data_IF_011587378169
#
_entry.id   IF_011587378169
#
_cell.length_a   1.000
_cell.length_b   1.000
_cell.length_c   1.000
_cell.angle_alpha   90.00
_cell.angle_beta   90.00
_cell.angle_gamma   90.00
#
_symmetry.space_group_name_H-M   'P 1'
#
loop_
_entity.id
_entity.type
_entity.pdbx_description
1 polymer ?
#
# COMPACT_ATOMS: atom_id res chain seq x y z
N UNK A 1 0.84 -52.39 -25.77
CA UNK A 1 0.73 -51.86 -24.73
C UNK A 1 0.70 -50.44 -25.35
N UNK A 2 -0.08 -49.63 -25.86
CA UNK A 2 0.03 -48.31 -25.67
C UNK A 2 -0.27 -47.31 -24.92
N UNK A 3 0.78 -46.99 -24.45
CA UNK A 3 0.95 -45.76 -23.01
C UNK A 3 -0.07 -44.35 -23.76
N UNK A 4 -0.86 -44.03 -22.83
CA UNK A 4 -1.47 -42.81 -22.25
C UNK A 4 -1.28 -41.89 -21.75
N UNK A 5 -0.46 -40.68 -22.99
CA UNK A 5 0.14 -39.65 -22.08
C UNK A 5 -1.19 -38.97 -21.52
N UNK A 6 -1.20 -38.52 -20.80
CA UNK A 6 -2.29 -37.43 -20.37
C UNK A 6 -1.91 -36.13 -19.72
N UNK A 7 -1.55 -35.60 -21.01
CA UNK A 7 -0.90 -33.85 -20.32
C UNK A 7 -2.14 -32.77 -19.51
N UNK A 8 -2.19 -32.74 -18.52
CA UNK A 8 -2.09 -31.99 -17.17
C UNK A 8 -2.28 -30.19 -17.68
N UNK A 9 -3.01 -29.69 -18.25
CA UNK A 9 -2.93 -28.44 -18.47
C UNK A 9 -3.06 -27.91 -16.80
N UNK A 10 -1.71 -27.61 -16.37
CA UNK A 10 -2.07 -26.76 -15.06
C UNK A 10 -2.67 -25.37 -16.07
N UNK A 11 -3.92 -24.56 -15.68
CA UNK A 11 -4.37 -23.58 -15.82
C UNK A 11 -3.55 -22.40 -14.94
N UNK A 12 -2.60 -21.94 -15.04
CA UNK A 12 -2.42 -21.07 -14.25
C UNK A 12 -3.42 -19.74 -14.71
N UNK A 13 -4.52 -19.48 -13.32
CA UNK A 13 -5.07 -18.31 -13.07
C UNK A 13 -4.03 -17.16 -13.54
N UNK A 14 -3.89 -16.46 -14.11
CA UNK A 14 -3.21 -15.13 -13.92
C UNK A 14 -4.44 -14.54 -12.94
N UNK A 15 -4.10 -13.74 -11.98
CA UNK A 15 -4.82 -12.82 -10.94
C UNK A 15 -5.08 -11.45 -12.10
N UNK A 16 -5.26 -11.17 -12.68
CA UNK A 16 -5.26 -9.72 -13.36
C UNK A 16 -5.75 -9.23 -12.38
N UNK A 17 -5.48 -8.36 -11.32
CA UNK A 17 -5.71 -7.09 -11.01
C UNK A 17 -6.68 -5.80 -12.07
N UNK A 18 -7.79 -4.84 -11.56
CA UNK A 18 -7.49 -3.79 -12.37
C UNK A 18 -7.30 -2.84 -11.07
N UNK A 19 -6.15 -1.97 -11.74
CA UNK A 19 -5.53 -1.14 -10.91
C UNK A 19 -6.22 0.47 -11.80
N UNK A 20 -7.03 0.71 -11.19
CA UNK A 20 -7.81 2.49 -12.29
C UNK A 20 -7.40 3.45 -11.46
N UNK A 21 -7.35 4.49 -11.78
CA UNK A 21 -7.29 6.17 -11.16
C UNK A 21 -8.48 6.64 -12.35
N UNK A 22 -9.13 7.05 -10.99
CA UNK A 22 -10.02 8.11 -11.62
C UNK A 22 -10.39 9.33 -11.47
N UNK A 23 -10.78 10.73 -11.81
CA UNK A 23 -10.97 11.82 -11.10
C UNK A 23 -12.92 11.82 -11.26
N UNK A 24 -13.02 13.07 -10.88
CA UNK A 24 -14.66 13.35 -10.80
C UNK A 24 -15.14 13.99 -9.48
N UNK A 25 -16.37 13.56 -9.23
CA UNK A 25 -17.66 13.98 -8.60
C UNK A 25 -18.39 12.92 -7.62
N UNK A 26 -18.64 13.37 -6.52
CA UNK A 26 -20.08 13.30 -5.74
C UNK A 26 -20.56 14.16 -5.92
N UNK A 27 -21.69 14.47 -6.37
CA UNK A 27 -22.58 15.64 -6.35
C UNK A 27 -21.87 16.44 -7.03
N UNK A 28 -21.24 17.88 -6.06
CA UNK A 28 -20.38 18.89 -6.15
C UNK A 28 -19.11 18.88 -5.81
N UNK A 29 -18.64 17.87 -5.20
CA UNK A 29 -17.64 17.70 -4.46
C UNK A 29 -16.59 16.73 -5.40
N UNK A 30 -15.36 17.62 -6.14
CA UNK A 30 -14.67 16.50 -6.62
C UNK A 30 -14.12 15.58 -5.51
N UNK A 31 -13.06 14.67 -6.36
CA UNK A 31 -12.87 13.68 -5.69
C UNK A 31 -11.63 12.97 -6.48
N UNK A 32 -10.70 12.57 -6.03
CA UNK A 32 -9.94 11.08 -6.60
C UNK A 32 -10.27 10.11 -6.05
N UNK A 33 -10.19 9.57 -7.28
CA UNK A 33 -10.84 7.37 -6.32
C UNK A 33 -9.61 6.79 -7.44
N UNK A 34 -9.41 6.04 -6.55
CA UNK A 34 -8.22 4.69 -7.06
C UNK A 34 -8.90 3.64 -6.94
N UNK A 35 -8.78 2.47 -7.84
CA UNK A 35 -9.37 0.57 -7.65
C UNK A 35 -8.60 0.30 -7.73
N UNK A 36 -8.68 -1.21 -6.93
CA UNK A 36 -7.75 -2.16 -7.16
C UNK A 36 -8.95 -3.21 -6.77
N UNK A 37 -9.76 -4.25 -8.62
CA UNK A 37 -10.52 -5.20 -8.23
C UNK A 37 -9.64 -6.34 -8.83
N UNK A 38 -9.38 -7.49 -8.27
CA UNK A 38 -9.56 -8.86 -8.52
C UNK A 38 -10.69 -9.56 -9.33
N UNK A 39 -9.66 -10.55 -10.01
CA UNK A 39 -10.95 -11.28 -10.93
C UNK A 39 -12.05 -12.10 -10.35
N UNK A 40 -11.35 -12.27 -9.29
CA UNK A 40 -12.90 -12.34 -8.64
C UNK A 40 -13.78 -12.04 -8.03
N UNK A 41 -13.54 -10.63 -8.19
CA UNK A 41 -14.82 -9.54 -7.70
C UNK A 41 -14.21 -8.73 -6.70
N UNK A 42 -13.13 -9.48 -6.12
CA UNK A 42 -12.61 -8.79 -4.22
C UNK A 42 -12.05 -7.35 -4.69
N UNK A 43 -11.71 -6.93 -3.43
CA UNK A 43 -10.74 -5.83 -4.03
C UNK A 43 -10.73 -4.33 -3.24
N UNK A 44 -10.28 -3.50 -3.33
CA UNK A 44 -10.47 -2.32 -2.31
C UNK A 44 -10.42 -0.91 -3.56
N UNK A 45 -11.03 0.32 -2.99
CA UNK A 45 -10.38 1.32 -3.32
C UNK A 45 -9.26 2.41 -2.60
N UNK A 46 -9.44 3.36 -2.76
CA UNK A 46 -9.43 4.67 -1.79
C UNK A 46 -9.10 5.92 -2.79
N UNK A 47 -10.24 6.77 -2.17
CA UNK A 47 -10.72 8.38 -2.92
C UNK A 47 -10.62 8.98 -1.35
N UNK A 48 -10.36 10.53 -1.76
CA UNK A 48 -10.20 11.77 -0.78
C UNK A 48 -11.44 12.83 -1.70
N UNK A 49 -11.87 13.37 -0.89
CA UNK A 49 -12.76 14.54 -1.61
C UNK A 49 -11.24 15.91 -1.47
N UNK A 50 -11.40 16.67 -2.83
CA UNK A 50 -10.37 17.78 -2.79
C UNK A 50 -10.79 18.61 -1.80
N UNK A 51 -9.63 19.14 -1.11
CA UNK A 51 -9.98 20.27 0.21
C UNK A 51 -9.96 19.64 1.34
N UNK A 52 -10.36 18.11 1.41
CA UNK A 52 -10.43 17.46 2.78
C UNK A 52 -8.97 16.76 3.15
N UNK A 53 -8.73 15.73 1.83
CA UNK A 53 -7.22 15.16 1.96
C UNK A 53 -7.08 14.14 2.97
N UNK A 54 -8.35 13.28 3.83
CA UNK A 54 -8.57 12.65 4.62
C UNK A 54 -8.66 11.10 3.53
N UNK A 55 -7.87 10.23 3.08
CA UNK A 55 -8.44 9.27 2.16
C UNK A 55 -8.84 8.21 2.95
N UNK A 56 -9.79 7.67 2.17
CA UNK A 56 -11.14 6.83 2.59
C UNK A 56 -10.56 5.51 1.88
N UNK A 57 -10.39 5.14 2.79
CA UNK A 57 -10.10 3.20 2.26
C UNK A 57 -11.66 2.57 2.18
N UNK A 58 -11.73 1.77 0.98
CA UNK A 58 -13.08 1.11 0.69
C UNK A 58 -12.86 -0.59 0.42
N UNK A 59 -13.58 -1.49 0.70
CA UNK A 59 -13.69 -2.69 0.17
C UNK A 59 -14.54 -3.04 -0.57
N UNK A 60 -14.11 -3.59 -1.83
CA UNK A 60 -15.09 -3.58 -3.43
C UNK A 60 -15.71 -5.11 -3.27
N UNK A 61 -16.67 -5.00 -3.91
CA UNK A 61 -17.21 -6.54 -4.16
C UNK A 61 -17.91 -6.56 -5.19
N UNK A 62 -17.90 -6.80 -6.41
CA UNK A 62 -18.43 -7.01 -7.97
C UNK A 62 -19.08 -8.06 -7.97
N UNK A 63 -20.36 -7.85 -8.15
CA UNK A 63 -21.59 -8.96 -8.42
C UNK A 63 -21.95 -8.97 -9.76
N UNK A 64 -21.81 -9.68 -10.86
CA UNK A 64 -22.44 -9.79 -11.91
C UNK A 64 -21.76 -8.40 -12.49
N UNK A 65 -22.19 -7.50 -12.89
CA UNK A 65 -21.83 -5.99 -12.97
C UNK A 65 -22.27 -4.82 -12.35
N UNK A 66 -22.42 -5.28 -10.88
CA UNK A 66 -22.73 -3.88 -10.27
C UNK A 66 -21.49 -4.46 -9.22
N UNK A 67 -20.72 -3.39 -9.28
CA UNK A 67 -19.64 -3.05 -8.45
C UNK A 67 -19.88 -2.48 -7.36
N UNK A 68 -19.30 -2.72 -5.57
CA UNK A 68 -20.04 -1.48 -4.72
C UNK A 68 -18.96 -1.76 -3.95
N UNK A 69 -18.48 -0.52 -3.12
CA UNK A 69 -17.98 -0.28 -2.24
C UNK A 69 -18.64 0.38 -0.73
N UNK A 70 -18.17 -0.22 0.28
CA UNK A 70 -18.54 -0.14 1.84
C UNK A 70 -17.66 0.82 2.16
N UNK A 71 -18.51 2.01 2.80
CA UNK A 71 -17.26 2.37 3.91
C UNK A 71 -17.96 2.57 5.43
N UNK A 72 -16.48 2.46 6.00
CA UNK A 72 -16.92 1.94 7.76
C UNK A 72 -16.10 3.15 8.30
N UNK A 73 -16.64 3.50 9.77
CA UNK A 73 -16.16 4.23 10.53
C UNK A 73 -15.14 3.03 11.30
N UNK A 74 -14.50 3.84 12.18
CA UNK A 74 -13.25 3.70 13.29
C UNK A 74 -13.94 2.10 13.95
N UNK A 75 -15.43 1.98 14.30
CA UNK A 75 -15.76 1.01 15.10
C UNK A 75 -16.18 -0.45 14.40
N UNK A 76 -16.02 -0.03 12.77
CA UNK A 76 -16.64 -1.05 11.38
C UNK A 76 -17.95 -1.03 11.40
N UNK A 77 -18.59 -0.19 11.81
CA UNK A 77 -19.74 0.30 11.48
C UNK A 77 -20.16 0.46 10.22
N UNK A 78 -21.09 0.00 9.09
CA UNK A 78 -20.96 0.69 7.69
C UNK A 78 -21.47 2.23 7.74
N UNK A 79 -21.03 3.16 7.01
CA UNK A 79 -21.62 4.54 6.94
C UNK A 79 -22.00 4.92 5.66
N UNK A 80 -21.56 4.23 5.06
CA UNK A 80 -21.80 4.82 3.22
C UNK A 80 -21.44 3.87 2.45
N UNK A 81 -22.22 3.24 1.07
CA UNK A 81 -21.99 2.63 0.36
C UNK A 81 -21.81 3.55 -1.40
N UNK A 82 -21.04 3.07 -1.77
CA UNK A 82 -21.02 3.51 -3.26
C UNK A 82 -21.69 2.23 -4.55
N UNK A 83 -22.20 2.49 -5.30
CA UNK A 83 -22.51 1.38 -6.19
C UNK A 83 -22.28 1.74 -7.39
N UNK A 84 -22.27 1.43 -8.28
CA UNK A 84 -22.19 1.06 -9.86
C UNK A 84 -22.60 0.08 -10.66
N UNK A 85 -23.44 0.67 -11.47
CA UNK A 85 -24.57 -0.85 -12.03
C UNK A 85 -23.47 -0.75 -13.41
N UNK A 86 -23.97 -2.09 -14.02
CA UNK A 86 -23.21 -2.58 -15.64
C UNK A 86 -21.47 -1.81 -15.45
N UNK A 87 -20.58 -1.90 -14.20
CA UNK A 87 -19.42 -1.77 -14.20
C UNK A 87 -18.66 -2.78 -15.44
N UNK A 88 -17.78 -2.16 -16.44
CA UNK A 88 -17.45 -2.59 -17.06
C UNK A 88 -15.31 -1.31 -16.95
N UNK A 89 -14.60 -2.13 -16.73
CA UNK A 89 -13.29 -1.88 -16.65
C UNK A 89 -12.19 -1.07 -17.67
N UNK A 90 -12.86 -1.68 -18.67
CA UNK A 90 -12.61 -0.72 -20.05
C UNK A 90 -13.66 0.78 -20.41
N UNK A 91 -14.27 0.80 -19.59
CA UNK A 91 -14.67 2.20 -19.46
C UNK A 91 -14.25 3.12 -20.33
N UNK A 92 -14.26 4.66 -20.11
CA UNK A 92 -13.38 5.45 -19.61
C UNK A 92 -14.47 6.81 -18.65
N UNK A 93 -15.89 6.27 -18.42
CA UNK A 93 -16.60 6.59 -17.50
C UNK A 93 -17.23 5.40 -16.19
N UNK A 94 -17.22 6.25 -15.11
CA UNK A 94 -17.37 5.19 -14.17
C UNK A 94 -18.61 6.07 -13.17
N UNK A 95 -20.21 5.72 -13.57
CA UNK A 95 -21.11 6.28 -12.74
C UNK A 95 -21.64 5.55 -11.65
N UNK A 96 -22.54 6.37 -10.60
CA UNK A 96 -22.77 5.65 -9.97
C UNK A 96 -23.86 6.56 -8.76
N UNK A 97 -23.65 5.59 -7.42
CA UNK A 97 -24.84 6.62 -6.65
C UNK A 97 -24.25 6.29 -4.84
N UNK A 98 -23.59 7.08 -4.56
CA UNK A 98 -23.00 7.16 -3.09
C UNK A 98 -24.58 7.25 -1.97
N UNK A 99 -24.30 6.40 -1.22
CA UNK A 99 -25.47 6.49 -0.58
C UNK A 99 -25.49 6.33 0.92
N UNK A 100 -25.97 7.40 1.98
CA UNK A 100 -25.55 7.22 3.18
C UNK A 100 -26.36 6.55 4.08
N UNK A 101 -25.73 5.25 4.81
CA UNK A 101 -26.44 4.26 4.97
C UNK A 101 -27.47 4.99 6.57
N UNK A 102 -27.33 5.93 6.93
CA UNK A 102 -27.89 6.40 8.38
C UNK A 102 -28.89 7.11 8.04
N UNK A 103 -28.82 8.24 6.88
CA UNK A 103 -29.65 9.02 6.73
C UNK A 103 -30.45 8.42 5.85
N UNK A 104 -30.35 8.10 4.45
CA UNK A 104 -30.61 7.05 3.41
C UNK A 104 -30.82 8.69 2.20
N UNK A 105 -29.95 9.37 2.53
CA UNK A 105 -29.41 10.18 1.25
C UNK A 105 -28.76 9.55 0.17
N UNK A 106 -28.72 10.36 -0.64
CA UNK A 106 -28.06 9.87 -1.93
C UNK A 106 -27.55 10.99 -3.27
N UNK A 107 -26.75 10.42 -3.38
CA UNK A 107 -25.68 11.61 -4.66
C UNK A 107 -25.44 10.70 -5.78
N UNK A 108 -25.34 11.42 -6.76
CA UNK A 108 -24.47 11.21 -7.70
C UNK A 108 -23.09 10.90 -7.65
N UNK A 109 -22.94 9.90 -8.44
CA UNK A 109 -21.07 9.50 -9.06
C UNK A 109 -21.03 9.77 -10.20
N UNK A 110 -20.07 10.78 -11.00
CA UNK A 110 -19.75 10.63 -12.37
C UNK A 110 -18.06 11.06 -11.75
N UNK A 111 -17.05 9.84 -12.48
CA UNK A 111 -15.55 10.00 -12.58
C UNK A 111 -15.34 9.38 -14.25
N UNK A 112 -14.34 9.98 -14.30
CA UNK A 112 -13.35 9.79 -15.62
C UNK A 112 -12.10 9.03 -15.53
N UNK A 113 -11.79 8.34 -16.26
CA UNK A 113 -10.69 7.47 -16.35
C UNK A 113 -9.47 8.31 -16.55
N UNK A 114 -8.20 8.10 -15.54
CA UNK A 114 -7.58 9.10 -15.71
C UNK A 114 -6.40 8.37 -16.70
N UNK A 115 -5.80 6.81 -15.46
CA UNK A 115 -5.33 6.28 -16.51
C UNK A 115 -5.51 4.14 -15.82
N UNK A 116 -4.74 3.49 -16.27
CA UNK A 116 -4.86 2.25 -15.83
C UNK A 116 -4.03 1.96 -15.81
N UNK A 117 -3.19 1.07 -14.89
CA UNK A 117 -2.13 0.19 -14.41
C UNK A 117 -1.91 -1.14 -15.01
N UNK A 118 -2.83 -1.58 -15.20
CA UNK A 118 -2.64 -3.05 -16.12
C UNK A 118 -3.21 -2.68 -17.35
N UNK A 119 -3.23 -1.51 -17.61
CA UNK A 119 -3.24 -1.45 -19.46
C UNK A 119 -1.94 -2.34 -20.08
N UNK A 120 -2.09 -2.72 -21.18
CA UNK A 120 -1.17 -3.82 -21.95
C UNK A 120 -0.63 -2.68 -23.16
N UNK A 121 -0.82 -1.84 -23.37
CA UNK A 121 -0.24 -0.60 -23.80
C UNK A 121 1.70 -1.37 -23.65
N UNK A 122 1.96 -0.77 -24.73
CA UNK A 122 3.50 -0.55 -25.00
C UNK A 122 3.46 1.01 -24.60
N UNK A 123 2.87 1.55 -23.97
CA UNK A 123 2.64 3.09 -23.71
C UNK A 123 3.76 3.62 -22.30
N UNK A 124 5.10 4.40 -22.68
CA UNK A 124 5.72 4.56 -21.62
C UNK A 124 5.48 6.14 -21.10
N UNK A 125 5.00 5.71 -19.73
CA UNK A 125 4.83 7.59 -19.54
C UNK A 125 5.59 7.47 -17.84
N UNK A 126 5.63 8.74 -17.24
CA UNK A 126 6.68 9.49 -16.50
C UNK A 126 5.75 10.34 -15.42
N UNK A 127 5.81 10.26 -13.96
CA UNK A 127 4.94 11.05 -13.60
C UNK A 127 3.72 11.18 -13.23
N UNK A 128 3.00 10.06 -13.67
CA UNK A 128 1.70 10.19 -13.10
C UNK A 128 1.47 10.00 -11.42
N UNK A 129 0.27 10.43 -10.79
CA UNK A 129 0.00 10.36 -9.37
C UNK A 129 -0.76 9.14 -8.94
N UNK A 130 -0.37 8.69 -7.79
CA UNK A 130 -1.58 7.95 -7.13
C UNK A 130 -1.58 8.77 -5.60
N UNK A 131 -3.05 8.63 -4.97
CA UNK A 131 -3.40 8.75 -3.62
C UNK A 131 -3.05 7.59 -2.97
N UNK A 132 -2.48 7.83 -2.13
CA UNK A 132 -2.00 6.67 -0.33
C UNK A 132 -3.14 6.88 0.19
N UNK A 133 -3.47 5.30 1.21
CA UNK A 133 -4.43 5.15 1.93
C UNK A 133 -4.31 5.93 3.39
N UNK A 134 -3.11 5.95 4.14
CA UNK A 134 -2.99 6.75 4.86
C UNK A 134 -2.38 8.36 5.07
N UNK A 135 -2.91 9.20 5.82
CA UNK A 135 -2.80 10.37 6.56
C UNK A 135 -1.96 10.98 7.60
N UNK A 136 -1.38 12.01 8.02
CA UNK A 136 -0.88 12.36 9.12
C UNK A 136 -1.78 13.63 9.32
N UNK A 137 -1.82 14.07 10.92
CA UNK A 137 -2.08 15.17 11.26
C UNK A 137 -1.82 16.53 10.01
N UNK A 138 -2.92 17.25 9.26
CA UNK A 138 -2.75 17.92 8.54
C UNK A 138 -2.02 17.46 6.90
N UNK A 139 -1.78 16.34 6.90
CA UNK A 139 -0.71 15.97 5.44
C UNK A 139 -1.53 14.66 4.98
N UNK A 140 -0.81 14.18 3.90
CA UNK A 140 -1.77 13.10 3.09
C UNK A 140 -0.20 13.29 1.86
N UNK A 141 -0.29 11.70 1.29
CA UNK A 141 0.67 10.85 0.63
C UNK A 141 0.18 10.99 -1.00
N UNK A 142 0.97 11.48 -2.03
CA UNK A 142 0.78 10.67 -2.95
C UNK A 142 1.67 10.49 -3.45
N UNK A 143 2.20 9.12 -4.05
CA UNK A 143 3.24 8.43 -4.87
C UNK A 143 2.76 9.14 -6.18
N UNK A 144 4.25 9.83 -7.09
CA UNK A 144 5.26 9.80 -8.13
C UNK A 144 5.42 8.93 -8.56
N UNK A 145 4.69 7.97 -10.04
CA UNK A 145 4.70 7.11 -10.34
C UNK A 145 5.35 6.79 -12.25
N UNK A 146 6.24 5.80 -12.78
CA UNK A 146 6.28 6.38 -14.11
C UNK A 146 6.31 3.92 -14.06
N UNK A 147 5.71 4.39 -15.67
CA UNK A 147 5.70 2.98 -16.69
C UNK A 147 6.81 2.74 -17.64
N UNK A 148 7.47 1.80 -17.53
CA UNK A 148 8.42 1.41 -18.77
C UNK A 148 7.69 0.61 -19.55
N UNK A 149 8.84 0.65 -20.75
CA UNK A 149 7.86 -0.22 -22.40
C UNK A 149 8.21 -1.97 -21.89
N UNK A 150 8.53 -2.11 -21.00
CA UNK A 150 8.54 -3.87 -20.20
C UNK A 150 7.33 -3.60 -19.43
N UNK A 151 6.27 -2.70 -19.33
CA UNK A 151 5.27 -2.71 -18.23
C UNK A 151 5.64 -2.79 -16.86
N UNK A 152 6.83 -2.61 -16.61
CA UNK A 152 7.24 -2.89 -15.00
C UNK A 152 7.21 -1.33 -14.59
N UNK A 153 6.33 -1.11 -13.26
CA UNK A 153 5.90 0.33 -12.66
C UNK A 153 6.93 0.54 -11.32
N UNK A 154 7.48 1.88 -11.25
CA UNK A 154 8.64 2.44 -10.54
C UNK A 154 7.48 3.22 -9.67
N UNK A 155 7.87 3.64 -8.05
CA UNK A 155 7.68 5.22 -7.84
C UNK A 155 9.17 5.50 -7.94
N UNK A 156 9.40 6.82 -8.02
CA UNK A 156 10.29 7.67 -8.07
C UNK A 156 10.40 9.08 -7.13
N UNK A 157 9.36 9.28 -6.58
CA UNK A 157 9.15 9.96 -5.36
C UNK A 157 7.39 9.61 -4.48
N UNK A 158 7.95 10.76 -3.62
CA UNK A 158 6.65 10.62 -2.30
C UNK A 158 6.77 12.01 -2.39
N UNK A 159 5.47 12.57 -2.13
CA UNK A 159 4.47 13.48 -2.27
C UNK A 159 3.98 14.00 -1.31
N UNK A 160 4.07 14.96 0.05
CA UNK A 160 4.21 15.68 1.00
C UNK A 160 2.88 16.59 1.15
N UNK A 161 1.99 16.50 1.18
CA UNK A 161 0.99 17.63 0.63
C UNK A 161 -0.21 17.94 1.92
N UNK A 162 -0.14 19.41 2.22
CA UNK A 162 -1.37 19.98 3.05
C UNK A 162 -2.32 19.36 2.83
N UNK A 163 -3.39 18.99 3.85
CA UNK A 163 -4.37 18.88 3.50
C UNK A 163 -5.45 20.41 3.52
N UNK A 164 -6.67 20.55 2.70
CA UNK A 164 -7.55 20.97 2.58
C UNK A 164 -6.65 22.45 2.12
N UNK A 165 -5.72 22.41 1.43
CA UNK A 165 -5.18 23.71 0.33
C UNK A 165 -4.57 22.73 -0.88
N UNK A 166 -3.93 21.84 -0.80
CA UNK A 166 -3.51 20.46 -1.38
C UNK A 166 -2.18 21.54 -1.76
N UNK A 167 -1.37 22.24 -1.30
CA UNK A 167 -0.30 22.90 -1.12
C UNK A 167 0.67 21.49 -1.30
N UNK A 168 1.82 21.49 -2.24
CA UNK A 168 3.30 20.74 -2.10
C UNK A 168 3.69 21.47 -0.40
N UNK A 169 4.15 20.46 0.42
CA UNK A 169 5.04 20.37 1.34
C UNK A 169 6.73 19.94 0.87
N UNK A 170 6.54 19.14 0.77
CA UNK A 170 8.06 18.58 0.16
C UNK A 170 8.14 17.51 -0.95
N UNK A 171 8.59 17.35 -2.26
CA UNK A 171 8.75 16.15 -2.96
C UNK A 171 9.87 15.26 -2.24
N UNK A 172 9.87 13.94 -1.76
CA UNK A 172 11.20 12.99 -1.65
C UNK A 172 11.47 12.13 -2.74
N UNK A 173 12.36 12.29 -3.18
CA UNK A 173 12.67 11.04 -4.38
C UNK A 173 12.97 9.69 -3.88
N UNK A 174 12.39 8.50 -4.32
CA UNK A 174 12.44 7.65 -4.10
C UNK A 174 12.43 6.96 -5.04
N UNK A 175 13.56 5.32 -5.37
CA UNK A 175 13.10 4.75 -6.46
C UNK A 175 12.81 2.81 -5.01
N UNK A 176 11.84 2.33 -6.24
CA UNK A 176 11.49 1.60 -5.17
C UNK A 176 10.13 1.04 -6.23
N UNK A 177 9.86 -0.46 -6.40
CA UNK A 177 8.63 -0.89 -7.29
C UNK A 177 7.25 -0.06 -6.34
N UNK A 178 6.46 -0.30 -7.62
CA UNK A 178 4.73 0.10 -6.84
C UNK A 178 4.41 -1.28 -6.71
N UNK A 179 4.25 -1.27 -5.32
CA UNK A 179 3.46 -2.44 -4.40
C UNK A 179 1.96 -2.33 -4.47
N UNK A 180 0.81 -2.60 -5.28
CA UNK A 180 -0.56 -2.32 -5.14
C UNK A 180 -0.86 -0.97 -5.05
N UNK A 181 -1.80 -0.98 -3.94
CA UNK A 181 -2.34 0.51 -3.25
C UNK A 181 -1.27 0.84 -2.26
N UNK A 182 -0.99 0.55 -1.32
CA UNK A 182 -0.55 0.13 -0.02
C UNK A 182 0.80 0.47 0.23
N UNK A 183 1.20 1.21 -0.69
CA UNK A 183 2.72 1.58 -0.63
C UNK A 183 3.65 2.11 1.05
N UNK A 184 2.96 3.09 1.49
CA UNK A 184 3.26 4.02 2.85
C UNK A 184 2.94 3.42 4.05
N UNK A 185 3.80 3.45 4.83
CA UNK A 185 3.10 3.42 6.53
C UNK A 185 4.00 4.53 7.05
N UNK A 186 3.19 4.63 7.83
CA UNK A 186 3.20 6.17 8.90
C UNK A 186 3.43 5.69 10.00
N UNK A 187 4.27 6.09 11.32
CA UNK A 187 4.81 5.64 12.44
C UNK A 187 5.63 6.65 13.28
N UNK A 188 6.03 6.81 14.25
CA UNK A 188 7.20 7.17 14.72
C UNK A 188 8.57 6.17 15.07
N UNK A 189 9.43 6.08 13.79
CA UNK A 189 10.33 5.19 13.51
C UNK A 189 11.50 5.69 15.11
N UNK A 190 12.19 6.29 15.37
CA UNK A 190 12.71 7.09 15.64
C UNK A 190 12.85 7.32 17.54
N UNK A 191 10.87 6.79 17.21
CA UNK A 191 10.42 7.17 18.77
C UNK A 191 11.53 8.49 19.52
N UNK A 192 10.91 9.36 18.87
CA UNK A 192 10.99 10.99 19.03
C UNK A 192 9.57 11.37 19.52
N UNK A 193 8.70 11.46 18.99
CA UNK A 193 7.24 11.75 19.54
C UNK A 193 6.61 12.46 18.19
N UNK A 194 7.29 12.17 16.78
CA UNK A 194 7.24 12.90 15.71
C UNK A 194 6.80 11.48 15.14
N UNK A 195 5.93 11.91 14.14
CA UNK A 195 4.59 11.19 13.12
C UNK A 195 6.23 11.18 11.60
N UNK A 196 6.80 9.72 11.64
CA UNK A 196 7.99 9.33 10.35
C UNK A 196 6.63 8.83 9.18
N UNK A 197 7.65 8.21 7.88
CA UNK A 197 6.83 7.37 6.95
C UNK A 197 7.77 6.88 6.46
N UNK A 198 7.60 5.04 6.10
CA UNK A 198 8.40 4.69 5.17
C UNK A 198 7.63 4.06 3.46
N UNK A 199 8.38 3.90 2.82
CA UNK A 199 7.88 3.08 1.45
C UNK A 199 8.25 1.87 1.62
N UNK A 200 7.39 1.05 0.89
CA UNK A 200 7.82 -0.48 0.57
C UNK A 200 9.20 -0.06 -0.52
N UNK A 201 10.19 -1.15 -0.11
CA UNK A 201 11.46 -1.36 -1.19
C UNK A 201 11.28 -2.72 -1.81
N UNK A 202 11.10 -3.93 -1.31
CA UNK A 202 11.31 -4.94 -1.10
C UNK A 202 10.70 -6.02 -0.78
N UNK A 203 9.82 -7.29 -1.38
CA UNK A 203 9.77 -8.18 -0.68
C UNK A 203 10.40 -9.37 -0.88
N UNK A 204 11.29 -10.51 -0.71
CA UNK A 204 12.10 -11.46 -0.30
C UNK A 204 11.04 -12.75 -0.33
N UNK A 205 11.89 -13.95 -0.20
CA UNK A 205 11.48 -14.85 0.09
C UNK A 205 11.07 -15.32 0.99
N UNK A 206 9.47 -15.94 1.63
CA UNK A 206 9.09 -15.83 2.56
C UNK A 206 8.14 -14.39 3.24
N UNK A 207 8.60 -14.42 4.03
CA UNK A 207 7.34 -13.19 5.01
C UNK A 207 8.04 -12.20 4.88
N UNK A 208 9.53 -12.24 4.36
CA UNK A 208 10.30 -11.29 4.32
C UNK A 208 10.07 -10.05 3.78
N UNK A 209 9.91 -8.78 3.83
CA UNK A 209 9.87 -7.27 3.47
C UNK A 209 11.32 -6.16 3.95
N UNK A 210 11.77 -5.58 3.00
CA UNK A 210 12.16 -4.61 3.21
C UNK A 210 11.22 -3.02 3.43
N UNK A 211 11.94 -1.71 3.70
CA UNK A 211 11.22 -0.13 3.37
C UNK A 211 12.47 0.66 3.80
N UNK A 212 12.33 1.83 2.85
CA UNK A 212 12.67 2.79 3.18
C UNK A 212 11.94 3.72 3.79
N UNK A 213 12.96 3.60 4.90
CA UNK A 213 12.45 5.12 6.20
C UNK A 213 12.65 6.56 6.27
N UNK A 214 11.57 7.72 6.18
CA UNK A 214 12.08 8.68 6.36
C UNK A 214 11.28 9.56 7.49
N UNK A 215 12.53 9.96 8.41
CA UNK A 215 12.46 10.94 9.31
C UNK A 215 12.13 11.83 9.76
N UNK A 216 10.80 12.65 10.14
CA UNK A 216 10.63 13.99 10.41
C UNK A 216 11.56 14.98 11.31
N UNK A 217 12.21 15.96 10.43
CA UNK A 217 13.13 17.14 11.08
C UNK A 217 11.91 18.47 11.59
N UNK A 218 12.25 18.40 13.35
CA UNK A 218 11.15 19.09 13.67
C UNK A 218 12.07 20.47 13.51
N UNK A 219 12.99 20.62 13.29
CA UNK A 219 13.58 21.84 12.69
C UNK A 219 13.58 22.76 11.64
N UNK A 220 13.62 21.65 10.91
CA UNK A 220 13.23 22.02 9.36
C UNK A 220 11.98 21.93 8.95
N UNK A 221 11.02 21.18 9.78
CA UNK A 221 9.61 20.71 9.32
C UNK A 221 9.42 20.01 8.03
N UNK A 222 10.59 19.22 7.46
CA UNK A 222 10.83 18.52 6.71
C UNK A 222 10.88 16.83 6.40
N UNK A 223 11.01 16.08 6.08
CA UNK A 223 11.52 14.79 6.25
C UNK A 223 12.61 14.32 5.56
N UNK A 224 13.60 13.55 6.30
CA UNK A 224 14.71 13.35 5.23
C UNK A 224 15.05 11.96 5.42
N UNK A 225 15.28 10.84 4.28
CA UNK A 225 15.80 9.69 4.57
C UNK A 225 16.76 9.08 5.76
N UNK A 226 16.67 8.32 6.68
CA UNK A 226 16.91 7.66 7.48
C UNK A 226 18.30 6.68 6.67
N UNK A 227 19.27 6.11 7.68
CA UNK A 227 20.34 4.87 7.54
C UNK A 227 19.32 4.05 7.83
N UNK A 228 17.69 3.53 8.53
CA UNK A 228 16.98 2.38 9.15
C UNK A 228 16.95 1.56 7.94
N UNK A 229 17.81 0.43 7.43
CA UNK A 229 17.74 -0.77 7.11
C UNK A 229 17.86 -1.71 7.50
N UNK A 230 16.87 -3.06 7.10
CA UNK A 230 16.87 -4.43 7.69
C UNK A 230 15.51 -4.95 7.06
N UNK A 231 15.52 -6.35 7.08
CA UNK A 231 13.88 -7.13 6.93
C UNK A 231 13.06 -6.97 8.27
N UNK A 232 11.44 -7.10 7.35
CA UNK A 232 11.06 -6.93 8.43
C UNK A 232 10.93 -6.38 9.70
N UNK A 233 11.07 -4.69 9.99
CA UNK A 233 11.66 -4.40 10.81
C UNK A 233 10.59 -3.92 11.81
N UNK A 234 10.07 -3.93 13.28
CA UNK A 234 8.85 -3.85 14.16
C UNK A 234 9.26 -2.92 14.83
N UNK A 235 8.36 -1.54 15.07
CA UNK A 235 8.55 -0.69 15.98
C UNK A 235 8.03 -0.66 17.05
N UNK A 236 8.51 -1.39 18.49
CA UNK A 236 7.99 -1.18 19.64
C UNK A 236 8.56 0.39 20.12
N UNK A 237 7.02 0.94 20.06
CA UNK A 237 6.94 2.73 21.09
C UNK A 237 7.13 2.22 22.60
N UNK A 238 6.58 1.09 23.07
CA UNK A 238 6.94 1.06 24.12
C UNK A 238 8.30 1.01 25.25
N UNK A 239 8.78 -0.16 24.62
CA UNK A 239 10.19 -0.20 24.71
C UNK A 239 11.42 0.58 24.34
N UNK A 240 10.76 1.01 23.18
CA UNK A 240 11.78 1.51 22.31
C UNK A 240 12.67 1.30 21.85
N UNK A 241 12.51 -0.11 21.03
CA UNK A 241 13.21 -1.05 20.65
C UNK A 241 12.59 -0.89 18.89
N UNK A 242 13.84 -1.39 18.12
CA UNK A 242 13.33 -2.01 16.50
C UNK A 242 13.70 -3.29 16.76
N UNK A 243 12.65 -4.15 16.61
CA UNK A 243 13.18 -5.62 16.22
C UNK A 243 13.47 -5.94 14.42
N UNK A 244 14.12 -6.46 13.97
CA UNK A 244 14.45 -7.08 12.95
C UNK A 244 14.21 -8.46 12.86
N UNK A 245 13.14 -8.84 12.22
CA UNK A 245 12.95 -10.87 12.20
C UNK A 245 13.30 -10.55 10.62
N UNK A 246 14.38 -11.87 10.20
CA UNK A 246 14.43 -12.70 9.34
C UNK A 246 15.10 -13.72 9.34
N UNK A 247 13.31 -14.56 8.53
CA UNK A 247 13.33 -16.16 7.91
C UNK A 247 14.21 -16.49 6.31
N UNK A 248 14.48 -17.47 6.81
CA UNK A 248 15.03 -18.50 5.07
C UNK A 248 14.73 -20.03 5.29
N UNK A 249 15.32 -20.55 4.53
CA UNK A 249 15.20 -21.72 4.07
C UNK A 249 13.43 -22.67 4.80
N UNK A 250 12.35 -21.79 3.68
CA UNK A 250 11.23 -21.89 4.38
C UNK A 250 11.27 -22.09 5.49
N UNK A 251 11.93 -21.36 6.24
CA UNK A 251 11.04 -21.02 7.93
C UNK A 251 11.82 -22.23 8.59
N UNK A 252 13.01 -22.16 8.14
CA UNK A 252 14.23 -23.48 9.21
C UNK A 252 14.88 -22.71 9.94
N UNK A 253 15.54 -21.18 8.66
CA UNK A 253 16.48 -20.45 9.94
C UNK A 253 15.61 -19.45 10.10
N UNK A 254 15.63 -18.65 11.43
CA UNK A 254 15.21 -17.47 11.81
C UNK A 254 16.13 -16.71 12.25
N UNK A 255 16.47 -15.26 12.20
CA UNK A 255 17.44 -14.74 12.77
C UNK A 255 16.51 -13.47 13.05
N UNK A 256 16.69 -13.10 14.48
CA UNK A 256 15.84 -11.69 15.27
C UNK A 256 16.81 -10.93 15.74
N UNK A 257 16.89 -10.20 15.27
CA UNK A 257 18.24 -8.93 15.59
C UNK A 257 17.24 -7.50 16.55
N UNK A 258 17.57 -7.26 17.43
CA UNK A 258 16.95 -5.87 18.06
C UNK A 258 18.08 -5.36 17.96
N UNK A 259 17.52 -3.61 17.91
CA UNK A 259 18.15 -2.54 17.70
C UNK A 259 17.75 -1.35 18.78
N UNK A 260 18.83 -0.64 19.41
CA UNK A 260 17.23 0.85 20.00
C UNK A 260 17.96 1.96 18.78
N UNK A 261 17.67 3.13 19.00
CA UNK A 261 17.95 4.55 18.26
C UNK A 261 18.93 5.37 19.40
N UNK A 262 20.01 5.58 18.45
CA UNK A 262 20.57 6.73 19.20
C UNK A 262 21.16 8.01 17.76
N UNK A 263 20.56 8.44 17.73
CA UNK A 263 20.83 10.00 17.34
C UNK A 263 20.62 9.43 15.48
N UNK A 264 19.22 9.15 15.94
CA UNK A 264 18.59 8.84 14.31
C UNK A 264 19.33 7.66 13.84
N UNK A 265 20.00 6.63 14.36
CA UNK A 265 20.66 5.26 14.17
C UNK A 265 20.38 4.62 14.62
N UNK A 266 20.14 3.20 14.01
CA UNK A 266 20.00 1.96 14.26
C UNK A 266 21.35 1.66 15.40
N UNK A 267 21.36 1.04 16.48
CA UNK A 267 22.56 0.50 17.20
C UNK A 267 22.27 -0.72 17.54
N UNK A 268 22.90 -2.21 17.22
CA UNK A 268 22.72 -3.39 17.75
C UNK A 268 22.92 -3.67 19.18
N UNK A 269 21.83 -4.65 19.52
CA UNK A 269 21.92 -4.81 20.78
C UNK A 269 21.45 -6.23 21.57
N UNK A 270 21.07 -6.87 20.46
CA UNK A 270 21.11 -8.29 20.64
C UNK A 270 20.65 -8.92 19.25
N UNK A 271 21.35 -9.83 19.16
CA UNK A 271 21.23 -10.76 18.01
C UNK A 271 20.70 -12.40 18.37
N UNK A 272 19.67 -12.85 17.88
CA UNK A 272 19.64 -14.15 18.42
C UNK A 272 18.91 -15.15 17.12
N UNK A 273 19.91 -16.51 17.09
CA UNK A 273 20.00 -17.17 15.40
C UNK A 273 18.78 -18.50 16.23
N UNK A 274 18.27 -18.90 15.22
CA UNK A 274 17.40 -19.85 15.30
C UNK A 274 17.20 -20.95 14.14
N UNK A 275 17.62 -22.32 14.74
CA UNK A 275 17.62 -23.21 13.22
C UNK A 275 16.77 -24.67 13.95
N UNK A 276 15.67 -24.86 12.92
CA UNK A 276 14.48 -26.02 13.32
C UNK A 276 15.35 -26.86 13.28
N UNK A 277 15.26 -27.81 14.31
CA UNK A 277 15.70 -29.62 14.29
C UNK A 277 14.76 -30.16 13.96
N UNK A 278 14.77 -31.25 13.18
CA UNK A 278 13.53 -32.01 12.83
C UNK A 278 13.36 -33.57 13.74
N UNK A 279 14.32 -33.36 14.63
CA UNK A 279 14.42 -35.00 15.51
C UNK A 279 13.37 -34.23 16.47
N UNK A 280 13.54 -32.95 17.19
CA UNK A 280 12.51 -32.27 18.16
C UNK A 280 11.51 -31.94 17.60
N UNK A 281 11.55 -31.07 16.83
CA UNK A 281 10.27 -30.89 15.57
C UNK A 281 10.17 -29.30 16.37
N UNK A 282 11.12 -28.79 16.54
CA UNK A 282 11.23 -27.55 17.73
C UNK A 282 12.74 -26.31 17.30
N UNK A 283 12.19 -25.39 17.49
CA UNK A 283 13.55 -24.10 17.22
C UNK A 283 14.79 -24.81 18.43
N UNK A 284 16.02 -24.90 18.27
CA UNK A 284 17.29 -24.56 18.83
C UNK A 284 18.07 -23.30 18.47
N UNK A 285 18.54 -22.94 19.44
CA UNK A 285 18.77 -21.75 19.76
C UNK A 285 20.63 -22.24 19.04
N UNK A 286 21.06 -21.26 17.75
CA UNK A 286 21.98 -21.46 17.85
C UNK A 286 23.56 -20.34 17.77
N UNK A 287 24.57 -20.69 17.25
CA UNK A 287 25.18 -19.19 17.07
C UNK A 287 25.08 -18.63 16.02
N UNK A 288 25.12 -17.18 16.31
CA UNK A 288 24.70 -16.21 14.62
C UNK A 288 26.35 -16.13 14.49
N UNK A 289 26.42 -16.24 12.74
CA UNK A 289 27.69 -15.71 12.64
C UNK A 289 27.91 -14.22 12.23
#
# INVERSE_FOLDING_TARGET
MKQKITILFLLATAFVSAQINYKGFIDKYPIEFITDIYSDGQGSAIYAYSNYDTPIVVNANLNGKTLAFTEKDKSGKETAKLSFENYNAESDKLNGIWKDLNSGKELTISLTKEFDLNSNTNEEWIEREILQPVSLTGKYFKLVISKGKDNSFGVSAVKIIEKKTDKLIQKVDVESPLWGLFNINVGDYNFDGFDDFSVFEASYAGPNTSRIYFLFNPKTGKYFESTFSGTSLEFDSKTKRIVEHNQCCAGRSIERTEYKVVNNKMILVKKNCLEYDDKTQDYKRIKCD
#
